data_IF_398116789520
#
_entry.id   IF_398116789520
#
_cell.length_a   1.000
_cell.length_b   1.000
_cell.length_c   1.000
_cell.angle_alpha   90.00
_cell.angle_beta   90.00
_cell.angle_gamma   90.00
#
_symmetry.space_group_name_H-M   'P 1'
#
loop_
_entity.id
_entity.type
_entity.pdbx_description
1 polymer ?
#
# COMPACT_ATOMS: atom_id res chain seq x y z
N UNK A 1 2.02 -22.43 -8.84
CA UNK A 1 2.65 -23.53 -9.25
C UNK A 1 3.15 -25.36 -8.51
N UNK A 2 1.85 -25.62 -8.89
CA UNK A 2 1.73 -27.00 -7.65
C UNK A 2 1.78 -28.27 -8.38
N UNK A 3 3.13 -29.37 -7.90
CA UNK A 3 2.86 -30.88 -8.46
C UNK A 3 2.21 -31.58 -7.09
N UNK A 4 1.95 -32.58 -7.75
CA UNK A 4 0.98 -33.63 -6.58
C UNK A 4 2.17 -34.56 -5.97
N UNK A 5 1.18 -35.29 -5.22
CA UNK A 5 1.37 -37.01 -5.15
C UNK A 5 0.69 -37.36 -4.02
N UNK A 6 -0.33 -38.53 -4.79
CA UNK A 6 -1.18 -39.60 -3.97
C UNK A 6 -0.65 -40.10 -2.66
N UNK A 7 -1.08 -41.40 -2.21
CA UNK A 7 -2.48 -41.81 -1.48
C UNK A 7 -2.17 -43.15 -0.31
N UNK A 8 -3.26 -43.27 -0.17
CA UNK A 8 -4.21 -44.49 0.83
C UNK A 8 -3.62 -44.48 1.93
N UNK A 9 -4.54 -45.45 2.82
CA UNK A 9 -4.61 -46.84 4.08
C UNK A 9 -4.43 -46.45 5.25
N UNK A 10 -5.15 -46.27 6.20
CA UNK A 10 -5.21 -47.00 7.47
C UNK A 10 -6.53 -47.34 8.12
N UNK A 11 -6.92 -48.35 8.57
CA UNK A 11 -7.77 -49.03 9.38
C UNK A 11 -7.72 -49.02 10.82
N UNK A 12 -8.43 -48.94 11.85
CA UNK A 12 -9.69 -49.61 12.82
C UNK A 12 -10.44 -49.86 12.59
N UNK A 13 -11.69 -50.74 12.83
CA UNK A 13 -11.66 -51.98 13.74
C UNK A 13 -12.34 -51.23 15.12
N UNK A 14 -13.81 -52.29 15.03
CA UNK A 14 -14.82 -52.73 16.68
C UNK A 14 -15.86 -51.79 16.81
N UNK A 15 -17.22 -52.32 16.57
CA UNK A 15 -17.81 -52.54 17.12
C UNK A 15 -18.70 -53.84 16.83
N UNK A 16 -19.16 -54.42 17.83
CA UNK A 16 -20.11 -55.75 17.45
C UNK A 16 -21.62 -55.56 17.74
N UNK A 17 -22.35 -56.70 17.70
CA UNK A 17 -23.90 -56.83 18.51
C UNK A 17 -24.47 -55.96 17.34
N UNK A 18 -26.01 -56.53 16.89
CA UNK A 18 -26.38 -57.91 17.12
C UNK A 18 -27.63 -57.50 16.42
N UNK A 19 -28.29 -58.12 15.23
CA UNK A 19 -29.58 -58.11 14.90
C UNK A 19 -30.26 -59.21 14.39
N UNK A 20 -31.36 -59.64 14.83
CA UNK A 20 -31.68 -61.18 14.85
C UNK A 20 -32.63 -60.85 13.67
N UNK A 21 -32.55 -62.02 13.03
CA UNK A 21 -33.68 -62.94 11.74
C UNK A 21 -34.97 -62.42 11.61
N UNK A 22 -35.06 -62.61 10.38
CA UNK A 22 -35.88 -62.39 9.19
C UNK A 22 -37.70 -63.20 10.06
N UNK A 23 -38.22 -62.87 9.05
CA UNK A 23 -39.10 -61.86 8.34
C UNK A 23 -40.06 -62.05 8.74
N UNK A 24 -41.21 -61.23 7.64
CA UNK A 24 -42.56 -61.80 6.77
C UNK A 24 -43.13 -60.52 5.85
N UNK A 25 -42.74 -60.72 4.54
CA UNK A 25 -43.96 -59.82 3.84
C UNK A 25 -44.60 -61.08 2.74
N UNK A 26 -45.82 -61.39 2.49
CA UNK A 26 -46.74 -61.92 2.07
C UNK A 26 -48.17 -61.34 2.40
N UNK A 27 -48.28 -60.56 0.87
CA UNK A 27 -49.80 -60.39 0.51
C UNK A 27 -50.48 -61.27 -0.20
N UNK A 28 -51.39 -61.85 -0.05
CA UNK A 28 -52.47 -62.56 -1.38
C UNK A 28 -53.24 -61.49 -2.07
N UNK A 29 -53.33 -61.67 -2.90
CA UNK A 29 -54.04 -63.01 -3.82
C UNK A 29 -54.51 -63.03 -5.30
N UNK A 30 -54.59 -64.21 -6.13
CA UNK A 30 -55.91 -64.43 -7.00
C UNK A 30 -56.01 -65.57 -7.01
N UNK A 31 -56.79 -66.42 -7.22
CA UNK A 31 -57.38 -67.32 -8.39
C UNK A 31 -58.85 -67.15 -8.59
N UNK A 32 -58.83 -67.49 -10.31
CA UNK A 32 -60.16 -67.37 -10.95
C UNK A 32 -60.54 -69.12 -11.25
N UNK A 33 -61.49 -69.20 -11.53
CA UNK A 33 -62.44 -70.71 -11.47
C UNK A 33 -62.35 -71.28 -12.87
N UNK A 34 -62.48 -72.73 -12.35
CA UNK A 34 -63.29 -73.52 -13.48
C UNK A 34 -63.72 -75.04 -13.33
N UNK A 35 -64.98 -74.92 -12.51
CA UNK A 35 -65.82 -76.14 -13.66
C UNK A 35 -64.93 -77.87 -13.66
N UNK A 36 -66.27 -78.39 -12.95
CA UNK A 36 -66.94 -80.12 -13.75
C UNK A 36 -66.60 -81.04 -12.61
N UNK A 37 -67.50 -81.85 -11.57
CA UNK A 37 -68.57 -82.29 -12.11
C UNK A 37 -68.22 -83.87 -11.72
N UNK A 38 -68.49 -84.55 -10.77
CA UNK A 38 -70.10 -85.27 -10.81
C UNK A 38 -70.27 -85.98 -9.87
N UNK A 39 -71.94 -86.57 -9.29
CA UNK A 39 -72.29 -88.23 -8.95
C UNK A 39 -72.59 -87.71 -7.34
N UNK A 40 -74.09 -87.42 -7.29
CA UNK A 40 -75.13 -88.28 -6.22
C UNK A 40 -74.73 -89.06 -4.83
N UNK A 41 -76.35 -89.04 -4.52
CA UNK A 41 -77.18 -88.83 -4.18
C UNK A 41 -77.86 -88.87 -2.52
N UNK A 42 -78.95 -88.05 -2.29
CA UNK A 42 -79.39 -88.03 -0.82
C UNK A 42 -79.11 -87.42 0.35
N UNK A 43 -79.57 -86.41 0.87
CA UNK A 43 -81.02 -86.33 1.66
C UNK A 43 -81.30 -84.84 1.62
N UNK A 44 -82.66 -84.56 1.21
CA UNK A 44 -83.33 -83.57 1.41
C UNK A 44 -83.86 -83.01 2.20
N UNK A 45 -83.42 -82.65 3.29
CA UNK A 45 -84.30 -81.42 4.23
C UNK A 45 -83.28 -80.38 5.22
N UNK A 46 -81.66 -80.50 4.43
CA UNK A 46 -81.02 -78.86 5.02
C UNK A 46 -81.05 -78.01 4.13
N UNK A 47 -81.74 -77.94 3.07
CA UNK A 47 -81.80 -77.01 1.55
C UNK A 47 -82.26 -75.61 2.04
N UNK A 48 -83.69 -75.49 2.97
CA UNK A 48 -84.45 -74.35 3.31
C UNK A 48 -83.55 -73.69 4.33
N UNK A 49 -82.54 -74.04 5.26
CA UNK A 49 -82.08 -73.02 6.17
C UNK A 49 -80.60 -72.62 5.55
N UNK A 50 -80.48 -73.59 4.67
CA UNK A 50 -78.92 -73.35 4.27
C UNK A 50 -78.91 -72.03 3.23
N UNK A 51 -80.19 -72.03 2.05
CA UNK A 51 -80.85 -70.97 1.84
C UNK A 51 -80.82 -69.66 1.84
N UNK A 52 -81.28 -69.24 3.27
CA UNK A 52 -81.33 -68.65 4.07
C UNK A 52 -80.37 -68.11 4.20
N UNK A 53 -79.27 -68.33 4.74
CA UNK A 53 -78.44 -68.18 5.43
C UNK A 53 -77.53 -67.82 4.19
N UNK A 54 -77.33 -68.34 3.01
CA UNK A 54 -76.65 -67.69 1.90
C UNK A 54 -77.46 -66.98 1.27
N UNK A 55 -78.34 -66.29 1.29
CA UNK A 55 -79.20 -64.90 0.64
C UNK A 55 -79.02 -63.88 1.60
N UNK A 56 -78.87 -64.48 2.80
CA UNK A 56 -78.14 -63.01 3.96
C UNK A 56 -76.63 -63.03 4.30
N UNK A 57 -75.51 -63.76 3.36
CA UNK A 57 -74.28 -63.93 3.55
C UNK A 57 -74.14 -63.62 1.99
N UNK A 58 -74.81 -63.30 0.92
CA UNK A 58 -74.76 -62.57 -0.64
C UNK A 58 -75.00 -60.90 -0.39
N UNK A 59 -75.97 -61.08 0.49
CA UNK A 59 -76.53 -59.49 0.23
C UNK A 59 -75.94 -58.69 1.57
N UNK A 60 -75.10 -58.96 2.50
CA UNK A 60 -73.95 -58.51 3.25
C UNK A 60 -72.67 -58.30 2.33
N UNK A 61 -72.18 -58.95 1.39
CA UNK A 61 -70.76 -58.87 0.59
C UNK A 61 -70.75 -57.55 -0.42
N UNK A 62 -71.82 -56.63 -0.95
CA UNK A 62 -71.72 -55.74 -1.76
C UNK A 62 -71.79 -54.42 -1.54
N UNK A 63 -72.08 -54.23 -0.18
CA UNK A 63 -72.27 -52.81 0.22
C UNK A 63 -70.92 -52.36 0.35
N UNK A 64 -70.48 -51.57 -0.33
CA UNK A 64 -69.26 -50.55 -0.09
C UNK A 64 -69.45 -49.98 1.47
N UNK A 65 -68.20 -50.18 2.28
CA UNK A 65 -68.34 -49.92 3.63
C UNK A 65 -67.84 -48.44 3.59
N UNK A 66 -68.82 -47.16 3.62
CA UNK A 66 -69.55 -46.15 4.08
C UNK A 66 -68.35 -45.89 5.90
N UNK A 67 -67.64 -45.40 6.09
CA UNK A 67 -66.42 -45.23 7.09
C UNK A 67 -67.52 -44.52 7.82
N UNK A 68 -67.65 -45.04 9.23
CA UNK A 68 -68.67 -44.46 10.35
C UNK A 68 -67.81 -43.59 10.98
N UNK A 69 -68.47 -42.47 11.24
CA UNK A 69 -68.10 -41.14 12.01
C UNK A 69 -67.41 -40.18 10.99
N UNK A 70 -67.85 -38.94 11.73
CA UNK A 70 -67.97 -37.47 11.02
C UNK A 70 -66.64 -37.40 10.21
N UNK A 71 -66.50 -37.31 9.37
CA UNK A 71 -64.94 -37.18 8.59
C UNK A 71 -65.39 -35.29 8.32
N UNK A 72 -63.76 -35.18 9.26
CA UNK A 72 -63.41 -33.82 9.42
C UNK A 72 -62.76 -33.45 7.89
N UNK A 73 -64.44 -33.59 6.66
CA UNK A 73 -63.93 -32.68 5.40
C UNK A 73 -63.94 -31.40 5.35
N UNK A 74 -63.23 -30.64 4.92
CA UNK A 74 -63.17 -28.99 4.33
C UNK A 74 -63.25 -29.33 2.98
N UNK A 75 -63.90 -28.68 2.68
CA UNK A 75 -64.25 -28.01 0.92
C UNK A 75 -62.79 -27.43 0.72
N UNK A 76 -62.14 -28.09 -0.41
CA UNK A 76 -61.04 -27.49 -1.33
C UNK A 76 -61.33 -26.30 -1.63
N UNK A 77 -60.72 -24.82 -1.53
CA UNK A 77 -61.15 -24.26 -2.72
C UNK A 77 -59.31 -23.84 -3.20
N UNK A 78 -59.48 -23.74 -4.54
CA UNK A 78 -58.53 -23.27 -5.23
C UNK A 78 -58.60 -21.65 -4.72
N UNK A 79 -57.35 -21.18 -3.97
CA UNK A 79 -56.78 -19.53 -3.66
C UNK A 79 -55.55 -19.53 -3.73
N UNK A 80 -55.27 -18.39 -3.63
CA UNK A 80 -53.73 -17.95 -4.28
C UNK A 80 -52.98 -18.28 -2.50
N UNK A 81 -52.23 -18.85 -1.91
CA UNK A 81 -51.11 -19.61 -1.25
C UNK A 81 -49.48 -18.45 -1.40
N UNK A 82 -49.57 -17.52 -0.38
CA UNK A 82 -48.65 -17.13 -0.42
C UNK A 82 -47.89 -17.49 0.67
N UNK A 83 -46.53 -17.95 0.27
CA UNK A 83 -45.69 -18.84 0.61
C UNK A 83 -44.29 -17.48 1.34
N UNK A 84 -44.46 -17.29 2.40
CA UNK A 84 -43.89 -16.39 3.48
C UNK A 84 -42.44 -16.77 3.83
N UNK A 85 -41.18 -16.70 4.05
CA UNK A 85 -40.53 -16.47 4.27
C UNK A 85 -40.00 -15.60 5.07
N UNK A 86 -39.77 -16.20 6.71
CA UNK A 86 -38.91 -15.01 8.01
C UNK A 86 -37.69 -15.24 8.20
N UNK A 87 -36.87 -14.39 8.01
CA UNK A 87 -35.39 -14.59 8.35
C UNK A 87 -35.25 -13.09 9.17
N UNK A 88 -34.42 -13.12 10.36
CA UNK A 88 -33.78 -11.76 10.73
C UNK A 88 -32.50 -11.34 9.76
N UNK A 89 -32.86 -9.66 10.04
CA UNK A 89 -32.01 -8.99 8.92
C UNK A 89 -31.19 -8.17 9.65
N UNK A 90 -29.77 -7.28 9.21
CA UNK A 90 -29.59 -6.16 9.95
C UNK A 90 -29.82 -5.13 9.17
N UNK A 91 -29.76 -4.06 9.54
CA UNK A 91 -30.38 -2.80 8.80
C UNK A 91 -29.01 -2.04 8.98
N UNK A 92 -28.61 -1.56 8.00
CA UNK A 92 -27.57 -0.82 7.39
C UNK A 92 -27.36 0.36 6.45
N UNK A 93 -26.71 1.17 6.09
CA UNK A 93 -26.43 1.66 5.37
C UNK A 93 -25.85 1.49 3.90
N UNK A 94 -25.94 1.09 2.86
CA UNK A 94 -25.91 1.24 1.51
C UNK A 94 -24.67 1.71 1.24
N UNK A 95 -24.38 2.84 1.96
CA UNK A 95 -22.97 3.94 1.36
C UNK A 95 -22.70 4.04 2.69
N UNK A 96 -21.14 3.54 3.18
CA UNK A 96 -20.61 4.08 4.15
C UNK A 96 -19.50 4.47 4.06
N UNK A 97 -19.40 5.96 4.81
CA UNK A 97 -18.23 6.94 4.39
C UNK A 97 -16.94 5.69 5.56
N UNK A 98 -15.69 5.68 5.54
CA UNK A 98 -15.03 5.05 6.16
C UNK A 98 -14.46 5.84 6.70
N UNK A 99 -13.82 6.40 7.61
CA UNK A 99 -13.29 7.89 8.57
C UNK A 99 -11.63 6.74 9.07
N UNK A 100 -10.54 6.60 7.93
CA UNK A 100 -9.43 5.65 8.45
C UNK A 100 -8.14 6.61 8.95
N UNK A 101 -6.90 6.25 9.45
CA UNK A 101 -5.88 6.39 10.21
C UNK A 101 -5.18 6.64 8.95
N UNK A 102 -4.36 8.22 9.19
CA UNK A 102 -3.80 8.30 7.65
C UNK A 102 -1.75 8.40 8.34
N UNK A 103 -1.89 8.73 9.65
CA UNK A 103 -0.62 8.69 10.41
C UNK A 103 0.25 7.44 10.50
N UNK A 104 1.57 7.03 10.53
CA UNK A 104 2.17 6.40 10.09
C UNK A 104 2.54 5.83 11.67
N UNK A 105 2.81 4.39 11.82
CA UNK A 105 3.35 4.39 13.21
C UNK A 105 2.30 3.76 14.39
N UNK A 106 2.41 3.81 15.46
CA UNK A 106 0.95 3.63 16.33
C UNK A 106 1.18 4.74 16.93
N UNK A 107 -0.23 5.18 16.77
CA UNK A 107 -0.07 6.36 17.65
C UNK A 107 -1.71 6.47 18.61
N UNK A 108 -1.51 7.28 19.92
CA UNK A 108 -2.64 6.81 20.89
C UNK A 108 -3.73 8.10 20.72
N UNK A 109 -5.19 7.94 20.66
CA UNK A 109 -6.10 8.36 20.81
C UNK A 109 -6.13 9.60 22.08
N UNK A 110 -6.01 11.13 21.98
CA UNK A 110 -6.02 11.86 23.20
C UNK A 110 -7.53 12.03 23.06
N UNK A 111 -8.42 12.14 22.38
CA UNK A 111 -9.73 12.54 22.67
C UNK A 111 -10.76 11.95 21.37
N UNK A 112 -11.90 11.50 21.32
CA UNK A 112 -12.71 10.70 20.55
C UNK A 112 -14.27 11.28 20.64
N UNK A 113 -14.66 11.65 19.56
CA UNK A 113 -16.22 11.82 19.94
C UNK A 113 -17.36 10.52 19.76
N UNK A 114 -18.40 10.64 20.90
CA UNK A 114 -19.04 9.12 21.24
C UNK A 114 -19.73 9.06 20.17
N UNK A 115 -19.86 7.71 19.82
CA UNK A 115 -20.80 7.02 18.61
C UNK A 115 -22.34 7.10 19.23
N UNK A 116 -23.00 7.46 17.99
CA UNK A 116 -24.04 7.93 17.91
C UNK A 116 -23.89 9.57 17.48
N UNK A 117 -23.00 10.58 17.58
CA UNK A 117 -22.95 11.69 17.47
C UNK A 117 -23.54 12.30 16.42
N UNK A 118 -24.24 13.18 16.11
CA UNK A 118 -24.48 13.87 15.04
C UNK A 118 -23.48 15.31 14.74
N UNK A 119 -22.20 15.06 13.78
CA UNK A 119 -21.65 16.02 13.30
C UNK A 119 -21.73 16.43 11.98
N UNK A 120 -21.01 18.32 12.41
CA UNK A 120 -21.31 18.87 10.84
C UNK A 120 -19.67 18.32 9.90
N UNK A 121 -19.79 18.60 8.70
CA UNK A 121 -18.35 18.68 8.01
C UNK A 121 -17.81 19.83 8.75
N UNK A 122 -16.18 19.38 8.65
CA UNK A 122 -15.04 19.81 9.39
C UNK A 122 -15.01 19.64 11.27
N UNK A 123 -16.28 19.25 11.69
CA UNK A 123 -15.61 18.85 12.80
C UNK A 123 -14.87 17.93 13.48
N UNK A 124 -14.05 18.29 14.75
CA UNK A 124 -13.00 17.30 14.85
C UNK A 124 -13.71 16.16 15.19
N UNK A 125 -13.27 15.30 14.87
CA UNK A 125 -13.89 13.39 15.46
C UNK A 125 -12.83 12.83 16.17
N UNK A 126 -11.74 13.08 15.62
CA UNK A 126 -10.92 12.74 17.12
C UNK A 126 -9.44 13.41 17.07
N UNK A 127 -9.04 13.00 18.13
CA UNK A 127 -7.09 13.66 18.03
C UNK A 127 -6.22 12.81 18.69
N UNK A 128 -5.20 12.26 17.77
CA UNK A 128 -4.05 11.63 17.83
C UNK A 128 -3.26 12.25 18.73
N UNK A 129 -2.51 11.99 20.03
CA UNK A 129 -0.97 12.40 20.41
C UNK A 129 -0.22 13.12 19.77
N UNK A 130 0.16 14.08 19.80
CA UNK A 130 1.09 14.68 18.71
C UNK A 130 2.09 15.25 19.18
N UNK A 131 2.77 14.82 20.52
CA UNK A 131 4.18 14.70 21.51
C UNK A 131 5.29 14.48 20.64
N UNK A 132 4.40 13.28 19.86
CA UNK A 132 6.35 12.48 19.23
C UNK A 132 6.32 13.15 17.63
N UNK A 133 5.67 13.58 17.12
CA UNK A 133 5.51 14.03 16.00
C UNK A 133 6.01 15.45 15.76
N UNK A 134 5.17 15.86 16.83
CA UNK A 134 5.79 17.55 17.32
C UNK A 134 7.50 17.66 17.46
N UNK A 135 8.30 16.61 18.54
CA UNK A 135 9.32 16.53 18.63
C UNK A 135 10.38 16.04 17.68
N UNK A 136 9.73 15.22 16.84
CA UNK A 136 10.37 14.68 15.23
C UNK A 136 10.35 16.18 14.47
N UNK A 137 9.02 16.88 14.49
CA UNK A 137 9.42 18.05 13.72
C UNK A 137 10.56 19.24 13.77
N UNK A 138 10.68 19.11 15.76
CA UNK A 138 11.65 20.02 16.19
C UNK A 138 12.74 19.67 15.77
N UNK A 139 13.11 18.27 15.47
CA UNK A 139 14.33 17.94 15.80
C UNK A 139 14.64 18.03 14.22
N UNK A 140 14.15 17.67 13.48
CA UNK A 140 14.29 17.72 11.74
C UNK A 140 13.95 18.94 11.12
N UNK A 141 13.45 19.62 11.64
CA UNK A 141 13.71 21.54 11.41
C UNK A 141 15.30 21.93 11.80
N UNK A 142 15.46 21.67 13.02
CA UNK A 142 16.97 21.94 13.59
C UNK A 142 17.79 21.45 12.48
N UNK A 143 17.94 20.33 12.48
CA UNK A 143 18.86 19.50 11.83
C UNK A 143 19.27 19.77 10.37
N UNK A 144 17.53 20.27 9.31
CA UNK A 144 17.31 20.80 7.95
C UNK A 144 18.40 22.14 8.09
N UNK A 145 17.91 23.14 9.27
CA UNK A 145 18.70 24.48 9.51
C UNK A 145 20.39 24.47 9.46
N UNK A 146 20.96 23.19 10.31
CA UNK A 146 21.91 22.89 10.13
C UNK A 146 22.79 22.38 9.04
N UNK A 147 22.04 21.61 8.44
CA UNK A 147 22.43 21.31 6.72
C UNK A 147 22.36 22.20 5.88
N UNK A 148 21.45 23.03 5.85
CA UNK A 148 21.16 24.39 5.00
C UNK A 148 22.46 25.27 5.15
N UNK A 149 22.53 25.31 6.75
CA UNK A 149 23.93 26.45 7.00
C UNK A 149 25.38 25.52 5.94
N UNK A 150 25.38 24.27 6.35
CA UNK A 150 26.99 23.70 5.74
C UNK A 150 26.58 23.65 4.01
N UNK A 151 25.68 23.74 3.80
CA UNK A 151 25.21 23.69 2.41
C UNK A 151 25.75 25.37 1.96
N UNK A 152 25.29 26.41 2.68
CA UNK A 152 25.91 27.35 2.52
C UNK A 152 27.21 27.87 2.62
N UNK A 153 27.73 27.18 3.45
CA UNK A 153 29.34 27.31 3.52
C UNK A 153 30.08 26.41 2.29
N UNK A 154 29.50 25.60 2.29
CA UNK A 154 30.50 24.87 0.95
C UNK A 154 30.48 25.11 -0.63
N UNK A 155 29.41 25.96 -0.56
CA UNK A 155 28.73 26.81 -1.92
C UNK A 155 29.65 27.92 -1.68
N UNK A 156 29.77 28.78 -0.59
CA UNK A 156 31.11 29.73 -0.86
C UNK A 156 31.98 29.60 -0.34
N UNK A 157 32.33 28.20 -0.41
CA UNK A 157 33.80 27.36 -0.81
C UNK A 157 34.01 26.95 -2.16
N UNK A 158 33.12 26.42 -3.11
CA UNK A 158 33.11 26.26 -4.67
C UNK A 158 33.51 27.75 -4.89
N UNK A 159 32.69 28.65 -4.81
CA UNK A 159 32.60 29.99 -5.51
C UNK A 159 34.05 30.63 -5.10
N UNK A 160 35.02 30.20 -3.85
CA UNK A 160 36.18 30.41 -3.72
C UNK A 160 37.45 30.07 -4.28
N UNK A 161 37.04 28.56 -4.53
CA UNK A 161 37.68 27.89 -5.92
C UNK A 161 37.62 28.31 -6.74
N UNK A 162 36.51 28.76 -7.20
CA UNK A 162 36.22 29.06 -8.49
C UNK A 162 36.83 30.44 -9.12
N UNK A 163 36.44 31.47 -7.99
CA UNK A 163 37.44 32.51 -8.02
C UNK A 163 39.37 32.56 -7.87
N UNK A 164 39.75 31.80 -6.99
CA UNK A 164 41.29 31.49 -7.07
C UNK A 164 41.90 31.35 -8.42
N UNK A 165 40.97 30.32 -9.55
CA UNK A 165 41.28 30.02 -11.21
C UNK A 165 41.04 31.54 -11.80
N UNK A 166 40.33 32.19 -11.26
CA UNK A 166 40.22 33.78 -12.16
C UNK A 166 41.07 34.44 -11.69
N UNK A 167 41.52 34.84 -10.52
CA UNK A 167 42.80 35.58 -9.77
C UNK A 167 44.24 34.36 -10.49
N UNK A 168 44.26 33.13 -10.66
CA UNK A 168 45.21 33.30 -10.49
C UNK A 168 45.83 33.56 -12.57
N UNK A 169 45.19 33.59 -12.87
CA UNK A 169 44.74 33.69 -14.60
C UNK A 169 44.65 35.45 -14.68
N UNK A 170 44.36 35.84 -14.30
CA UNK A 170 44.42 37.35 -14.44
C UNK A 170 45.43 38.22 -13.68
N UNK A 171 45.97 37.85 -12.56
CA UNK A 171 46.61 38.66 -11.86
C UNK A 171 47.86 37.95 -11.16
N UNK A 172 48.07 36.60 -10.76
CA UNK A 172 49.66 35.93 -10.47
C UNK A 172 50.01 35.37 -11.55
N UNK A 173 49.47 35.19 -12.65
CA UNK A 173 50.36 34.24 -14.11
C UNK A 173 50.92 35.61 -14.65
N UNK A 174 49.83 36.86 -14.84
CA UNK A 174 49.79 37.48 -15.43
C UNK A 174 51.39 38.74 -14.78
N UNK A 175 51.58 38.79 -13.14
CA UNK A 175 52.65 39.33 -12.54
C UNK A 175 54.06 38.68 -12.71
N UNK A 176 53.83 37.54 -12.53
CA UNK A 176 54.62 36.54 -12.37
C UNK A 176 55.69 36.19 -14.05
N UNK A 177 54.62 36.87 -15.02
CA UNK A 177 55.27 37.08 -16.12
C UNK A 177 55.45 38.09 -16.45
N UNK A 178 55.15 39.10 -16.50
CA UNK A 178 55.60 40.21 -16.45
C UNK A 178 57.02 40.60 -15.68
N UNK A 179 57.60 40.18 -14.88
CA UNK A 179 58.44 40.09 -13.94
C UNK A 179 59.71 39.34 -14.88
N UNK A 180 59.28 38.18 -15.23
CA UNK A 180 60.39 37.40 -15.86
C UNK A 180 60.59 38.45 -17.53
N UNK A 181 59.59 38.57 -17.73
CA UNK A 181 60.05 39.29 -19.12
C UNK A 181 60.90 40.69 -19.00
N UNK A 182 60.38 41.31 -17.71
CA UNK A 182 61.31 42.40 -17.62
C UNK A 182 62.73 41.80 -17.22
N UNK A 183 62.73 40.69 -16.35
CA UNK A 183 64.35 39.78 -16.22
C UNK A 183 65.15 39.82 -17.65
N UNK A 184 64.19 39.59 -18.64
CA UNK A 184 64.69 38.99 -20.03
C UNK A 184 65.49 40.69 -20.42
N UNK A 185 64.52 41.58 -20.49
CA UNK A 185 64.84 42.65 -20.91
C UNK A 185 65.79 43.07 -20.72
N UNK A 186 66.20 42.67 -19.70
CA UNK A 186 67.90 43.64 -18.82
C UNK A 186 68.66 42.55 -19.16
N UNK A 187 68.01 41.17 -19.14
CA UNK A 187 68.97 40.31 -19.54
C UNK A 187 69.91 40.74 -21.16
N UNK A 188 69.21 40.95 -22.01
CA UNK A 188 69.11 41.23 -23.57
C UNK A 188 70.21 42.59 -23.51
N UNK A 189 70.05 43.22 -22.86
CA UNK A 189 70.66 44.75 -22.97
C UNK A 189 72.03 44.52 -21.94
N UNK A 190 72.06 43.40 -21.62
CA UNK A 190 73.92 42.89 -20.44
C UNK A 190 74.30 42.50 -22.17
N UNK A 191 73.81 41.37 -22.55
CA UNK A 191 74.30 41.16 -23.78
C UNK A 191 74.68 42.16 -24.84
N UNK A 192 73.50 43.01 -24.80
CA UNK A 192 74.20 43.97 -26.43
C UNK A 192 75.50 44.36 -25.71
N UNK A 193 75.16 44.88 -24.42
CA UNK A 193 76.22 46.11 -23.53
C UNK A 193 77.82 44.80 -23.61
N UNK A 194 77.61 43.74 -23.68
CA UNK A 194 79.16 43.01 -23.29
C UNK A 194 79.66 42.54 -25.02
N UNK A 195 78.73 42.34 -25.83
CA UNK A 195 79.11 42.85 -27.55
C UNK A 195 79.87 44.02 -27.49
N UNK A 196 79.53 44.97 -27.51
CA UNK A 196 79.33 46.14 -28.07
C UNK A 196 81.02 46.82 -27.50
N UNK A 197 81.19 46.26 -26.02
CA UNK A 197 82.16 46.58 -25.09
C UNK A 197 83.60 45.02 -25.53
N UNK A 198 83.48 44.19 -26.29
CA UNK A 198 83.67 42.93 -27.02
C UNK A 198 84.26 43.43 -28.26
N UNK A 199 83.24 44.16 -28.86
CA UNK A 199 84.14 44.58 -30.29
C UNK A 199 84.63 45.61 -30.54
N UNK A 200 84.21 46.58 -29.44
CA UNK A 200 85.45 47.46 -28.71
C UNK A 200 86.81 47.55 -28.55
N UNK A 201 86.79 45.86 -27.75
CA UNK A 201 88.15 45.76 -27.28
C UNK A 201 89.00 45.02 -28.62
N UNK A 202 88.25 43.95 -29.35
CA UNK A 202 88.93 43.61 -29.97
C UNK A 202 89.40 44.49 -31.28
N UNK A 203 88.63 46.08 -31.56
CA UNK A 203 89.37 46.73 -32.43
C UNK A 203 90.25 47.88 -32.01
N UNK A 204 90.54 47.65 -30.85
CA UNK A 204 91.90 48.31 -29.92
C UNK A 204 92.90 47.50 -29.73
N UNK A 205 92.62 46.23 -29.75
CA UNK A 205 93.51 45.42 -29.46
C UNK A 205 94.65 44.89 -31.06
N UNK A 206 93.63 44.76 -32.26
CA UNK A 206 94.27 45.55 -33.46
C UNK A 206 95.24 46.33 -33.96
N UNK A 207 94.92 47.55 -32.94
CA UNK A 207 95.88 48.74 -33.19
C UNK A 207 97.16 48.75 -32.09
N UNK A 208 96.74 47.59 -30.94
CA UNK A 208 98.15 46.87 -30.29
C UNK A 208 97.87 48.31 -28.91
N UNK A 209 96.53 48.62 -28.55
CA UNK A 209 96.71 49.11 -27.07
C UNK A 209 95.85 48.51 -26.49
N UNK A 210 95.47 47.09 -26.54
CA UNK A 210 94.73 46.51 -25.61
C UNK A 210 95.67 44.94 -25.60
N UNK A 211 95.81 44.25 -24.44
CA UNK A 211 96.40 43.10 -24.41
C UNK A 211 95.16 41.79 -25.09
N UNK A 212 95.86 40.44 -25.43
CA UNK A 212 94.82 39.45 -25.48
C UNK A 212 94.34 38.94 -24.94
N UNK A 213 94.52 39.19 -23.66
CA UNK A 213 94.10 38.32 -22.49
C UNK A 213 92.95 39.44 -21.95
N UNK A 214 92.71 40.83 -22.47
CA UNK A 214 91.52 41.58 -21.85
C UNK A 214 90.91 41.11 -23.24
N UNK A 215 90.80 40.85 -24.48
CA UNK A 215 89.72 40.36 -25.23
C UNK A 215 89.15 38.89 -24.84
N UNK A 216 90.43 38.02 -24.91
CA UNK A 216 89.33 36.91 -23.70
C UNK A 216 88.67 37.13 -22.73
N UNK A 217 88.78 37.86 -21.80
CA UNK A 217 87.95 37.89 -20.44
C UNK A 217 86.94 38.96 -21.55
N UNK A 218 86.84 39.58 -22.46
CA UNK A 218 85.69 40.21 -22.62
C UNK A 218 84.88 39.29 -23.47
N UNK A 219 85.05 38.03 -24.01
CA UNK A 219 84.75 36.84 -24.49
C UNK A 219 83.99 36.18 -23.70
N UNK A 220 84.71 36.23 -22.38
CA UNK A 220 84.04 35.59 -21.35
C UNK A 220 82.76 36.19 -20.90
N UNK A 221 82.82 37.38 -20.67
CA UNK A 221 81.79 38.00 -19.95
C UNK A 221 81.04 38.13 -21.00
N UNK A 222 80.74 38.00 -22.53
CA UNK A 222 79.68 38.06 -23.10
C UNK A 222 79.45 36.53 -23.55
N UNK A 223 79.98 35.37 -23.11
CA UNK A 223 79.27 34.03 -22.75
C UNK A 223 78.78 34.05 -21.66
N UNK A 224 79.29 34.64 -20.60
CA UNK A 224 78.08 34.42 -19.54
C UNK A 224 76.97 35.57 -19.71
N UNK A 225 77.05 36.90 -20.07
CA UNK A 225 75.87 37.59 -20.30
C UNK A 225 74.44 36.48 -21.51
N UNK A 226 75.52 36.05 -22.43
CA UNK A 226 74.56 34.70 -23.03
C UNK A 226 73.49 33.78 -22.55
N UNK A 227 74.22 33.42 -21.43
CA UNK A 227 74.09 31.93 -20.52
C UNK A 227 73.14 32.90 -19.62
N UNK A 228 73.29 33.70 -18.96
CA UNK A 228 72.23 34.62 -18.32
C UNK A 228 70.68 34.48 -19.49
N UNK A 229 70.69 35.12 -20.56
CA UNK A 229 69.95 35.32 -21.35
C UNK A 229 69.06 34.16 -21.53
N UNK A 230 69.36 33.43 -21.84
CA UNK A 230 69.40 31.39 -22.21
C UNK A 230 68.77 30.98 -20.84
N UNK A 231 69.17 31.64 -19.69
CA UNK A 231 68.57 31.04 -18.39
C UNK A 231 67.05 31.86 -18.40
N UNK A 232 66.83 33.43 -18.64
CA UNK A 232 65.30 33.93 -18.34
C UNK A 232 64.13 33.38 -19.14
N UNK A 233 65.23 33.36 -20.79
CA UNK A 233 64.25 32.43 -21.75
C UNK A 233 63.65 30.90 -21.38
N UNK A 234 64.43 30.34 -20.83
CA UNK A 234 63.63 29.22 -20.08
C UNK A 234 63.57 29.24 -18.97
N UNK A 235 63.33 30.28 -18.25
CA UNK A 235 62.00 30.42 -16.91
C UNK A 235 60.91 30.76 -17.75
N UNK A 236 61.19 31.35 -18.39
CA UNK A 236 59.42 31.67 -19.18
C UNK A 236 58.80 30.75 -19.69
N UNK A 237 59.58 30.04 -20.55
CA UNK A 237 58.96 28.54 -21.20
C UNK A 237 58.60 27.76 -20.50
N UNK A 238 59.29 27.27 -19.00
CA UNK A 238 58.69 26.85 -18.11
C UNK A 238 57.80 27.28 -17.43
N UNK A 239 57.63 28.32 -17.05
CA UNK A 239 56.10 28.77 -16.71
C UNK A 239 55.02 29.27 -17.66
N UNK A 240 55.41 29.16 -18.72
CA UNK A 240 54.45 28.85 -19.48
C UNK A 240 53.87 27.53 -19.65
N UNK A 241 54.87 26.77 -20.01
CA UNK A 241 54.37 25.97 -20.96
C UNK A 241 53.98 24.19 -19.35
N UNK A 242 54.84 24.13 -17.89
CA UNK A 242 54.73 23.62 -17.13
C UNK A 242 53.95 24.18 -16.05
N UNK A 243 54.72 25.05 -15.75
CA UNK A 243 54.10 25.52 -14.06
C UNK A 243 52.85 26.26 -14.58
N UNK A 244 52.56 26.87 -15.24
CA UNK A 244 50.96 27.57 -15.58
C UNK A 244 49.99 25.89 -15.55
N UNK A 245 50.27 24.85 -16.33
CA UNK A 245 48.75 24.29 -16.80
C UNK A 245 49.26 23.32 -15.58
N UNK A 246 50.20 22.90 -14.77
CA UNK A 246 50.29 22.60 -13.27
C UNK A 246 49.46 23.39 -12.46
N UNK A 247 49.78 24.82 -11.96
CA UNK A 247 48.61 25.36 -10.96
C UNK A 247 47.26 25.45 -11.93
N UNK A 248 47.29 25.29 -12.83
CA UNK A 248 45.57 25.48 -13.32
C UNK A 248 45.05 23.69 -12.97
N UNK A 249 45.62 22.81 -13.22
CA UNK A 249 45.32 21.20 -13.50
C UNK A 249 44.95 21.27 -11.73
N UNK A 250 45.77 21.47 -10.51
CA UNK A 250 45.56 21.79 -9.46
C UNK A 250 44.27 23.01 -8.79
N UNK A 251 44.39 23.59 -9.47
CA UNK A 251 43.13 24.16 -9.10
C UNK A 251 41.89 24.05 -9.58
N UNK A 252 41.55 23.69 -10.82
CA UNK A 252 40.77 22.77 -10.95
C UNK A 252 40.06 21.52 -10.95
N UNK A 253 41.00 20.88 -10.09
CA UNK A 253 40.96 19.99 -8.84
C UNK A 253 39.94 20.17 -7.57
N UNK A 254 40.94 21.26 -7.22
CA UNK A 254 39.91 21.86 -6.10
C UNK A 254 38.62 22.25 -6.32
N UNK A 255 38.78 22.60 -7.17
CA UNK A 255 37.34 23.52 -8.04
C UNK A 255 36.27 21.98 -8.13
N UNK A 256 36.38 20.79 -8.60
CA UNK A 256 35.82 19.74 -8.90
C UNK A 256 35.57 18.78 -7.70
N UNK A 257 36.73 18.84 -6.73
CA UNK A 257 36.52 18.70 -4.54
C UNK A 257 35.07 19.57 -4.71
N UNK A 258 35.23 20.43 -4.17
CA UNK A 258 34.36 21.69 -4.34
C UNK A 258 32.99 21.34 -4.45
N UNK A 259 32.62 21.65 -5.64
CA UNK A 259 31.37 21.26 -6.48
C UNK A 259 30.92 19.88 -5.84
N UNK A 260 32.03 18.96 -5.95
CA UNK A 260 30.88 18.00 -5.67
C UNK A 260 30.85 17.47 -3.94
N UNK A 261 31.27 18.09 -2.89
CA UNK A 261 31.01 18.46 -2.00
C UNK A 261 29.69 19.14 -1.50
N UNK A 262 29.27 20.16 -2.33
CA UNK A 262 28.22 21.06 -2.42
C UNK A 262 27.12 20.52 -2.85
N UNK A 263 26.99 19.60 -3.66
CA UNK A 263 26.22 18.79 -4.87
C UNK A 263 25.57 17.89 -3.36
N UNK A 264 26.38 17.08 -2.95
CA UNK A 264 26.12 16.21 -1.50
C UNK A 264 26.02 16.83 -1.10
N UNK A 265 26.28 18.18 0.02
CA UNK A 265 25.19 18.47 0.48
C UNK A 265 23.86 19.31 0.37
N UNK A 266 23.78 19.47 -0.60
CA UNK A 266 22.29 20.10 -1.42
C UNK A 266 21.76 19.06 -1.22
N UNK A 267 21.53 17.56 -1.47
CA UNK A 267 21.47 16.69 -1.90
C UNK A 267 20.68 16.07 -0.47
N UNK A 268 21.61 16.52 0.46
CA UNK A 268 21.36 16.14 2.11
C UNK A 268 20.13 16.88 2.27
N UNK A 269 20.27 18.34 2.44
CA UNK A 269 19.62 19.20 2.26
C UNK A 269 18.35 19.22 2.30
N UNK A 270 18.10 18.86 0.88
CA UNK A 270 16.87 18.61 -0.18
C UNK A 270 16.46 17.97 0.84
N UNK A 271 16.95 16.52 0.90
CA UNK A 271 16.36 15.38 1.47
C UNK A 271 16.03 15.28 2.81
N UNK A 272 16.63 16.21 3.85
CA UNK A 272 16.48 16.60 5.27
C UNK A 272 15.12 17.23 5.36
N UNK A 273 15.07 18.25 4.33
CA UNK A 273 13.67 19.50 4.36
C UNK A 273 12.45 18.74 3.83
N UNK A 274 12.74 17.60 2.59
CA UNK A 274 11.49 16.98 2.14
C UNK A 274 10.64 15.82 3.53
N UNK A 275 12.35 15.50 4.28
CA UNK A 275 11.65 14.44 5.56
C UNK A 275 11.21 15.11 6.70
N UNK A 276 11.16 16.68 6.84
CA UNK A 276 10.67 17.60 7.52
C UNK A 276 9.55 17.94 7.03
N UNK A 277 9.51 18.70 6.05
CA UNK A 277 8.11 18.28 5.12
C UNK A 277 6.63 17.29 5.54
N UNK A 278 7.45 16.27 5.05
CA UNK A 278 6.50 14.96 5.33
C UNK A 278 5.64 14.66 6.84
N UNK A 279 7.06 15.12 8.22
CA UNK A 279 6.26 15.26 9.05
C UNK A 279 5.18 16.12 9.57
N UNK A 280 5.48 17.12 9.08
CA UNK A 280 4.12 18.27 9.06
C UNK A 280 3.29 18.32 8.38
N UNK A 281 2.84 17.18 7.16
CA UNK A 281 1.83 16.93 7.06
C UNK A 281 1.18 15.95 6.89
N UNK A 282 1.94 14.90 8.25
CA UNK A 282 1.21 14.09 9.16
C UNK A 282 0.66 14.76 10.37
N UNK A 283 1.43 15.48 11.03
CA UNK A 283 0.94 16.18 11.96
C UNK A 283 -0.29 16.84 11.73
N UNK A 284 -0.66 17.38 10.61
CA UNK A 284 -2.07 18.11 10.21
C UNK A 284 -3.35 16.27 9.93
N UNK A 285 -2.22 15.45 10.12
CA UNK A 285 -3.80 14.23 10.02
C UNK A 285 -3.77 13.85 11.31
N UNK A 286 -2.98 14.47 12.39
CA UNK A 286 -3.22 14.27 13.81
C UNK A 286 -4.78 14.40 13.73
N UNK A 287 -5.14 15.58 13.74
CA UNK A 287 -6.76 16.18 13.92
C UNK A 287 -7.50 15.44 12.86
N UNK A 288 -8.26 14.54 13.01
CA UNK A 288 -9.13 13.39 12.00
C UNK A 288 -10.70 15.15 12.44
N UNK A 289 -11.04 15.33 10.94
CA UNK A 289 -12.06 15.95 10.71
C UNK A 289 -13.28 15.06 9.97
N UNK A 290 -14.36 15.46 10.14
CA UNK A 290 -15.49 14.84 9.67
C UNK A 290 -15.93 15.20 7.99
N UNK A 291 -15.61 14.93 7.07
CA UNK A 291 -15.34 14.69 5.30
C UNK A 291 -17.12 15.65 5.21
N UNK A 292 -18.24 15.22 5.47
CA UNK A 292 -19.71 15.38 5.15
C UNK A 292 -20.87 15.51 6.70
N UNK A 293 -21.57 16.08 6.83
CA UNK A 293 -22.35 15.75 7.80
C UNK A 293 -23.02 14.81 7.85
N UNK A 294 -23.21 14.09 8.75
CA UNK A 294 -24.00 12.64 9.39
C UNK A 294 -23.78 12.62 11.21
N UNK A 295 -24.28 11.14 10.85
CA UNK A 295 -24.03 10.26 12.37
C UNK A 295 -22.52 9.68 12.03
N UNK A 296 -21.88 9.34 13.25
CA UNK A 296 -20.51 8.91 13.78
C UNK A 296 -20.77 7.96 14.48
N UNK A 297 -20.21 6.48 14.04
CA UNK A 297 -20.49 5.39 14.97
C UNK A 297 -19.14 4.79 14.58
N UNK A 298 -18.73 4.18 15.94
CA UNK A 298 -17.81 3.55 16.31
C UNK A 298 -17.53 2.31 15.47
N UNK A 299 -16.65 1.81 15.15
CA UNK A 299 -16.55 0.32 14.55
C UNK A 299 -16.01 -0.40 15.46
N UNK A 300 -17.25 -1.78 15.77
CA UNK A 300 -17.62 -2.62 16.44
C UNK A 300 -16.51 -3.77 16.40
N UNK A 301 -15.63 -3.48 17.32
CA UNK A 301 -14.22 -4.93 17.37
C UNK A 301 -14.80 -6.19 17.19
N UNK A 302 -14.35 -7.01 16.47
CA UNK A 302 -15.10 -8.23 16.57
C UNK A 302 -14.69 -9.30 17.80
N UNK A 303 -15.58 -8.88 18.42
CA UNK A 303 -14.49 -9.64 20.05
C UNK A 303 -13.16 -10.64 19.90
N UNK A 304 -13.04 -11.35 18.90
CA UNK A 304 -12.23 -12.33 18.99
C UNK A 304 -10.54 -11.61 18.75
N UNK A 305 -10.82 -10.47 17.83
CA UNK A 305 -9.82 -9.56 17.14
C UNK A 305 -9.54 -8.78 18.59
N UNK A 306 -8.52 -8.93 19.54
CA UNK A 306 -7.96 -8.15 20.25
C UNK A 306 -7.86 -6.66 20.21
N UNK A 307 -8.50 -6.42 18.80
CA UNK A 307 -7.99 -4.98 18.34
C UNK A 307 -8.72 -3.76 19.67
N UNK A 308 -8.37 -2.73 20.11
CA UNK A 308 -8.38 -2.11 21.28
C UNK A 308 -10.11 -1.43 20.47
N UNK A 309 -11.14 -1.34 21.39
CA UNK A 309 -12.07 -0.18 20.75
C UNK A 309 -11.35 1.27 20.56
N UNK A 310 -12.03 2.22 19.76
CA UNK A 310 -11.36 3.43 19.27
C UNK A 310 -11.78 4.42 20.63
N UNK A 311 -11.55 4.36 21.67
CA UNK A 311 -11.43 4.86 23.02
C UNK A 311 -10.87 5.84 23.22
N UNK A 312 -10.70 6.64 24.10
CA UNK A 312 -9.68 7.45 24.48
C UNK A 312 -8.01 6.79 25.36
N UNK A 313 -7.34 6.79 25.05
CA UNK A 313 -5.63 6.32 25.21
C UNK A 313 -5.66 4.72 24.52
N UNK A 314 -6.42 4.56 23.90
CA UNK A 314 -6.46 3.51 22.21
C UNK A 314 -5.28 3.54 22.05
N UNK A 315 -4.10 2.77 21.38
CA UNK A 315 -3.35 2.57 19.92
C UNK A 315 -3.91 2.07 18.86
N UNK A 316 -3.88 3.01 18.01
CA UNK A 316 -4.19 2.92 16.32
C UNK A 316 -2.99 2.88 15.56
N UNK A 317 -3.42 1.84 14.59
CA UNK A 317 -1.99 1.99 13.40
C UNK A 317 -2.60 2.87 11.82
N UNK A 318 -1.63 2.94 10.86
CA UNK A 318 -1.98 3.42 9.69
C UNK A 318 -2.82 2.53 9.16
N UNK A 319 -3.82 3.27 8.37
CA UNK A 319 -4.77 2.56 7.12
C UNK A 319 -6.02 1.48 8.31
N UNK A 320 -5.94 1.80 9.50
CA UNK A 320 -7.15 1.67 10.32
C UNK A 320 -7.84 1.91 10.73
N UNK A 321 -9.38 1.67 10.03
CA UNK A 321 -11.12 2.51 10.27
C UNK A 321 -11.11 2.45 11.68
N UNK A 322 -11.18 4.09 11.93
CA UNK A 322 -11.46 4.65 13.13
C UNK A 322 -12.82 5.04 13.68
N UNK A 323 -13.93 5.53 12.59
CA UNK A 323 -14.89 5.47 12.56
C UNK A 323 -15.32 5.92 11.49
N UNK A 324 -16.77 4.94 11.23
CA UNK A 324 -17.92 4.99 10.40
C UNK A 324 -18.75 6.02 10.48
N UNK A 325 -19.12 6.62 9.23
CA UNK A 325 -20.13 7.90 8.73
C UNK A 325 -21.54 7.26 7.76
N UNK A 326 -22.02 6.48 8.37
CA UNK A 326 -22.84 6.10 7.41
C UNK A 326 -24.04 6.87 6.53
N UNK A 327 -24.46 6.75 5.48
CA UNK A 327 -25.55 7.71 4.90
C UNK A 327 -27.05 7.19 5.45
N UNK A 328 -27.42 7.92 6.20
CA UNK A 328 -29.01 7.51 6.70
C UNK A 328 -29.91 7.63 5.37
N UNK A 329 -29.79 8.74 4.36
CA UNK A 329 -30.90 8.79 3.47
C UNK A 329 -30.82 7.19 2.36
N UNK A 330 -29.62 6.46 2.65
CA UNK A 330 -29.80 5.10 1.33
C UNK A 330 -29.56 4.14 2.42
N UNK A 331 -30.44 3.56 3.51
CA UNK A 331 -30.50 2.79 4.08
C UNK A 331 -30.99 1.09 3.61
N UNK A 332 -30.91 0.10 3.76
CA UNK A 332 -31.00 -1.05 3.22
C UNK A 332 -31.01 -2.38 4.67
N UNK A 333 -31.40 -2.95 4.08
CA UNK A 333 -31.70 -4.32 4.66
C UNK A 333 -31.03 -5.46 4.13
N UNK A 334 -30.48 -6.37 5.16
CA UNK A 334 -29.37 -7.60 4.78
C UNK A 334 -29.88 -8.58 5.14
N UNK A 335 -29.88 -9.34 4.62
CA UNK A 335 -30.73 -10.60 5.08
C UNK A 335 -30.01 -11.76 5.10
N UNK A 336 -29.73 -12.46 5.77
CA UNK A 336 -29.00 -13.91 5.29
C UNK A 336 -30.06 -14.78 5.56
N UNK A 337 -29.99 -15.65 4.14
CA UNK A 337 -31.14 -16.23 3.57
C UNK A 337 -30.77 -17.88 3.73
N UNK A 338 -31.02 -18.96 4.12
CA UNK A 338 -31.09 -20.36 3.80
C UNK A 338 -30.76 -20.41 1.66
N UNK A 339 -29.01 -21.24 2.40
CA UNK A 339 -29.13 -21.37 0.72
C UNK A 339 -29.87 -22.72 -0.29
N UNK A 340 -31.19 -23.23 0.87
CA UNK A 340 -32.59 -24.31 -0.10
C UNK A 340 -33.10 -23.26 -0.43
N UNK A 341 -33.15 -22.05 0.25
CA UNK A 341 -34.54 -21.00 -0.46
C UNK A 341 -33.62 -19.96 -0.96
N UNK A 342 -32.46 -19.87 -1.76
CA UNK A 342 -31.83 -18.87 -2.16
C UNK A 342 -32.50 -18.96 -3.96
N UNK A 343 -33.05 -19.85 -4.14
CA UNK A 343 -33.94 -20.07 -5.39
C UNK A 343 -34.93 -19.82 -5.74
N UNK A 344 -35.98 -19.63 -4.57
CA UNK A 344 -36.75 -18.84 -4.56
C UNK A 344 -37.05 -17.28 -4.72
N UNK A 345 -35.77 -16.81 -3.75
CA UNK A 345 -35.72 -15.26 -3.95
C UNK A 345 -35.19 -15.05 -4.93
N UNK A 346 -35.94 -13.41 -5.84
CA UNK A 346 -35.69 -13.42 -7.19
C UNK A 346 -35.79 -11.95 -6.93
N UNK A 347 -34.97 -11.06 -7.49
CA UNK A 347 -34.96 -9.55 -7.75
C UNK A 347 -36.63 -8.96 -7.85
N UNK A 348 -36.74 -7.75 -7.11
CA UNK A 348 -37.87 -7.38 -7.26
C UNK A 348 -39.02 -7.96 -6.44
N UNK A 349 -38.77 -8.91 -5.77
CA UNK A 349 -40.08 -9.73 -4.96
C UNK A 349 -41.03 -8.81 -3.65
N UNK A 350 -41.60 -8.37 -3.15
CA UNK A 350 -41.79 -8.03 -2.36
C UNK A 350 -41.32 -8.29 -0.82
N UNK A 351 -41.24 -7.26 -0.35
CA UNK A 351 -40.86 -7.70 1.13
C UNK A 351 -41.51 -7.30 2.45
N UNK A 352 -41.72 -7.81 3.61
CA UNK A 352 -42.59 -6.36 4.54
C UNK A 352 -41.49 -7.01 5.18
N UNK A 353 -40.48 -5.72 5.74
CA UNK A 353 -39.89 -5.65 7.11
C UNK A 353 -40.73 -5.21 8.18
N UNK A 354 -40.85 -5.99 9.63
CA UNK A 354 -41.03 -5.64 10.58
C UNK A 354 -39.86 -4.77 11.32
N UNK A 355 -39.95 -3.44 11.37
CA UNK A 355 -39.17 -3.45 12.63
C UNK A 355 -39.77 -2.98 14.41
N UNK A 356 -39.41 -3.00 15.66
CA UNK A 356 -39.67 -2.46 17.07
C UNK A 356 -41.12 -1.81 16.78
N UNK A 357 -40.71 -0.69 15.99
CA UNK A 357 -41.76 0.56 16.00
C UNK A 357 -42.99 0.72 14.93
N UNK A 358 -42.20 -0.17 13.86
CA UNK A 358 -43.09 0.13 12.62
C UNK A 358 -43.16 -1.31 11.61
N UNK A 359 -43.95 -0.73 10.61
CA UNK A 359 -43.70 -2.07 9.17
C UNK A 359 -43.58 -1.16 7.91
N UNK A 360 -42.51 -1.87 7.51
CA UNK A 360 -42.38 -1.37 6.12
C UNK A 360 -42.38 -2.19 5.09
N UNK A 361 -42.75 -1.44 3.83
CA UNK A 361 -42.85 -2.41 2.80
C UNK A 361 -41.74 -2.09 1.70
N UNK A 362 -40.85 -3.05 1.48
CA UNK A 362 -39.70 -3.03 0.30
C UNK A 362 -39.42 -4.26 -0.91
N UNK A 363 -38.61 -3.72 -1.51
CA UNK A 363 -38.71 -4.95 -2.60
C UNK A 363 -36.71 -5.49 -2.57
N UNK A 364 -37.16 -6.69 -3.00
CA UNK A 364 -35.43 -7.17 -2.48
C UNK A 364 -35.20 -6.65 -4.39
N UNK A 365 -33.44 -5.96 -3.76
CA UNK A 365 -32.92 -5.13 -4.69
C UNK A 365 -31.95 -5.95 -5.65
N UNK A 366 -31.20 -6.69 -4.95
CA UNK A 366 -30.10 -7.90 -5.60
C UNK A 366 -29.91 -9.19 -4.77
N UNK A 367 -29.43 -10.04 -5.34
CA UNK A 367 -29.51 -11.31 -4.71
C UNK A 367 -28.17 -12.19 -4.32
N UNK A 368 -27.19 -11.89 -3.87
CA UNK A 368 -25.93 -12.34 -4.11
C UNK A 368 -25.60 -13.54 -4.24
N UNK A 369 -24.62 -13.88 -5.37
CA UNK A 369 -24.18 -14.91 -5.89
C UNK A 369 -23.58 -15.72 -5.15
N UNK A 370 -22.58 -15.07 -4.32
CA UNK A 370 -21.47 -16.17 -2.76
C UNK A 370 -22.10 -15.66 -1.79
N UNK A 371 -22.30 -16.25 -0.90
CA UNK A 371 -22.07 -16.10 0.96
C UNK A 371 -20.84 -15.13 0.97
N UNK A 372 -21.33 -13.89 1.33
CA UNK A 372 -20.11 -13.18 1.34
C UNK A 372 -19.54 -13.81 2.95
N UNK A 373 -18.34 -13.97 3.34
CA UNK A 373 -17.97 -14.54 4.81
C UNK A 373 -18.42 -13.42 5.56
N UNK A 374 -18.97 -13.74 6.86
CA UNK A 374 -19.40 -12.71 7.70
C UNK A 374 -18.40 -11.61 7.81
N UNK A 375 -19.07 -11.26 7.77
CA UNK A 375 -18.10 -9.65 7.84
C UNK A 375 -18.47 -9.41 9.63
N UNK A 376 -17.03 -9.03 10.03
CA UNK A 376 -17.32 -8.21 11.46
C UNK A 376 -18.52 -7.22 11.74
N UNK A 377 -19.16 -7.00 11.16
CA UNK A 377 -20.56 -6.22 11.04
C UNK A 377 -21.61 -7.00 10.59
N UNK A 378 -21.46 -7.95 10.56
CA UNK A 378 -22.59 -8.76 9.80
C UNK A 378 -23.25 -9.75 11.02
N UNK A 379 -24.27 -9.09 11.82
CA UNK A 379 -25.01 -9.68 13.26
C UNK A 379 -25.48 -11.19 13.13
N UNK A 380 -25.61 -11.02 11.82
CA UNK A 380 -26.33 -12.68 11.51
C UNK A 380 -25.35 -13.70 10.93
N UNK A 381 -25.34 -15.18 10.97
CA UNK A 381 -24.46 -16.05 10.67
C UNK A 381 -25.65 -16.92 10.99
N UNK A 382 -25.97 -17.55 10.81
CA UNK A 382 -26.82 -19.48 10.76
C UNK A 382 -25.78 -20.33 9.65
#
# INVERSE_FOLDING_TARGET
MVTDVFPDDRVPADARVGNTDRPESGKASTYAAASSGTRRWFFAFGFVILLLIAAGVVTTSLVPSTPDGPQLTHTVVFDDLDVTVIEPGTLESSENTEIRCKVRGQNTITSVVESGTVVKKGDELLRLDTLMIEEQIHERSKFAHWCKAGEIQLKAHMNRSELAIKAYLEGEFVEQLTELEKSLSNAKSSVLTAQNMLAHNRMMADRGYVSSLQVERGEFVLSQAKLNLKIQETNIDVLKKFRKAERLERLKGELKSATAEYEAAAERTFADEHRRDVAIEEFKHCVVKAPRDGMVIHPNAARWKNAPEVQQGATVHKNQVLLLMPNLDKMQITVGVHESILKRITPGLTARVTLPDRTLEGKVVSVAKVARPAGWWSGNVV
#
